data_IF_887606868430
#
_entry.id   IF_887606868430
#
_cell.length_a   1.000
_cell.length_b   1.000
_cell.length_c   1.000
_cell.angle_alpha   90.00
_cell.angle_beta   90.00
_cell.angle_gamma   90.00
#
_symmetry.space_group_name_H-M   'P 1'
#
loop_
_entity.id
_entity.type
_entity.pdbx_description
1 polymer ?
#
# COMPACT_ATOMS: atom_id res chain seq x y z
N UNK A 1 29.79 14.71 30.34
CA UNK A 1 28.06 14.16 30.22
C UNK A 1 27.61 13.06 29.45
N UNK A 2 27.27 11.88 30.19
CA UNK A 2 27.15 10.86 29.80
C UNK A 2 26.20 10.59 29.14
N UNK A 3 25.78 10.69 28.37
CA UNK A 3 24.25 10.22 27.57
C UNK A 3 23.84 8.53 28.21
N UNK A 4 22.58 8.50 29.26
CA UNK A 4 22.39 7.98 29.77
C UNK A 4 22.32 6.46 28.16
N UNK A 5 23.23 5.71 27.91
CA UNK A 5 22.93 4.46 27.03
C UNK A 5 21.69 3.68 27.36
N UNK A 6 20.39 3.84 27.09
CA UNK A 6 19.46 2.85 26.79
C UNK A 6 19.31 1.71 25.91
N UNK A 7 20.39 1.12 25.99
CA UNK A 7 20.77 -0.35 25.97
C UNK A 7 19.58 -1.06 26.42
N UNK A 8 19.00 -1.57 25.88
CA UNK A 8 18.16 -2.59 26.80
C UNK A 8 16.60 -2.59 26.37
N UNK A 9 15.61 -1.68 26.12
CA UNK A 9 14.37 -1.70 26.20
C UNK A 9 14.09 -2.26 24.61
N UNK A 10 13.46 -3.51 24.96
CA UNK A 10 13.28 -4.24 23.60
C UNK A 10 11.94 -3.65 22.67
N UNK A 11 11.61 -2.28 23.02
CA UNK A 11 10.49 -1.61 22.95
C UNK A 11 10.95 -0.46 22.19
N UNK A 12 12.12 -0.34 22.21
CA UNK A 12 13.12 0.76 21.76
C UNK A 12 13.19 -0.18 20.12
N UNK A 13 12.74 0.60 19.11
CA UNK A 13 13.05 -0.06 17.98
C UNK A 13 14.90 0.99 17.74
N UNK A 14 16.22 0.20 17.27
CA UNK A 14 17.03 1.18 16.39
C UNK A 14 16.79 1.64 16.06
N UNK A 15 17.06 2.84 15.61
CA UNK A 15 16.56 4.01 14.76
C UNK A 15 17.00 3.43 13.62
N UNK A 16 17.77 3.21 12.99
CA UNK A 16 17.99 2.37 11.75
C UNK A 16 17.35 1.22 11.26
N UNK A 17 16.74 0.74 12.11
CA UNK A 17 15.91 -0.68 11.80
C UNK A 17 15.03 0.10 11.75
N UNK A 18 13.84 0.53 12.07
CA UNK A 18 12.66 1.35 12.24
C UNK A 18 12.81 2.16 11.33
N UNK A 19 13.52 3.22 10.20
CA UNK A 19 13.53 4.17 9.50
C UNK A 19 13.74 3.05 7.87
N UNK A 20 14.60 1.78 8.17
CA UNK A 20 14.51 1.24 7.40
C UNK A 20 13.25 0.26 6.96
N UNK A 21 12.57 -0.07 7.88
CA UNK A 21 11.37 -1.06 7.56
C UNK A 21 10.36 -0.16 7.23
N UNK A 22 10.26 1.22 8.21
CA UNK A 22 9.07 2.27 7.45
C UNK A 22 9.50 2.86 6.14
N UNK A 23 10.75 2.71 5.56
CA UNK A 23 11.13 2.79 4.56
C UNK A 23 10.44 1.85 3.40
N UNK A 24 10.46 0.30 3.98
CA UNK A 24 9.93 -0.86 3.14
C UNK A 24 8.28 -0.49 3.37
N UNK A 25 7.84 -0.04 3.65
CA UNK A 25 6.38 -0.04 4.02
C UNK A 25 6.10 0.64 3.06
N UNK A 26 6.17 2.05 2.81
CA UNK A 26 6.13 3.21 2.01
C UNK A 26 6.35 2.83 0.53
N UNK A 27 7.73 2.15 0.52
CA UNK A 27 8.21 1.80 -1.05
C UNK A 27 7.21 0.39 -1.38
N UNK A 28 6.64 -0.63 -0.59
CA UNK A 28 5.88 -1.69 -0.87
C UNK A 28 4.42 -1.28 -1.26
N UNK A 29 3.90 -0.07 -0.53
CA UNK A 29 3.12 0.68 -0.80
C UNK A 29 2.40 1.32 -1.92
N UNK A 30 3.38 1.95 -2.51
CA UNK A 30 3.95 2.26 -3.17
C UNK A 30 3.22 1.07 -4.59
N UNK A 31 4.02 0.15 -4.63
CA UNK A 31 4.39 -0.81 -5.71
C UNK A 31 3.07 -1.34 -5.54
N UNK A 32 1.53 -1.10 -4.66
CA UNK A 32 0.08 -1.80 -5.01
C UNK A 32 -0.31 -0.05 -6.23
N UNK A 33 -0.43 0.73 -5.77
CA UNK A 33 -0.89 1.64 -6.53
C UNK A 33 -0.11 1.43 -8.19
N UNK A 34 1.10 1.30 -8.39
CA UNK A 34 1.38 0.79 -9.40
C UNK A 34 0.52 -0.35 -10.25
N UNK A 35 0.57 -1.72 -9.35
CA UNK A 35 -0.34 -2.55 -10.18
C UNK A 35 -1.73 -2.18 -10.56
N UNK A 36 -2.47 -1.68 -9.49
CA UNK A 36 -3.40 -0.70 -9.73
C UNK A 36 -3.62 -0.10 -11.08
N UNK A 37 -2.87 0.61 -11.41
CA UNK A 37 -2.94 1.47 -12.62
C UNK A 37 -2.34 0.77 -13.51
N UNK A 38 -1.24 -0.34 -13.59
CA UNK A 38 -0.86 -1.22 -14.43
C UNK A 38 -2.58 -2.15 -15.16
N UNK A 39 -3.71 -2.39 -13.94
CA UNK A 39 -4.73 -3.44 -14.32
C UNK A 39 -5.72 -2.44 -15.06
N UNK A 40 -5.80 -0.94 -14.32
CA UNK A 40 -6.77 -0.45 -15.35
C UNK A 40 -6.31 0.57 -16.51
N UNK A 41 -5.14 0.62 -16.21
CA UNK A 41 -4.43 0.30 -18.39
C UNK A 41 -4.65 -0.92 -19.26
N UNK A 42 -4.49 -1.97 -18.94
CA UNK A 42 -4.33 -3.13 -19.72
C UNK A 42 -5.59 -3.57 -19.99
N UNK A 43 -6.64 -3.58 -18.84
CA UNK A 43 -7.61 -4.61 -18.50
C UNK A 43 -9.01 -3.57 -18.83
N UNK A 44 -8.73 -2.20 -18.50
CA UNK A 44 -9.91 -1.05 -19.07
C UNK A 44 -9.52 -0.43 -19.96
N UNK A 45 -8.62 0.03 -20.54
CA UNK A 45 -8.05 0.65 -21.46
C UNK A 45 -7.94 2.84 -20.71
N UNK A 46 -7.56 2.41 -19.39
CA UNK A 46 -7.94 3.71 -19.14
C UNK A 46 -6.15 4.59 -19.61
N UNK A 47 -6.07 5.60 -19.55
CA UNK A 47 -5.59 6.76 -19.88
C UNK A 47 -4.49 7.02 -18.42
N UNK A 48 -3.36 6.51 -18.76
CA UNK A 48 -2.09 6.52 -17.71
C UNK A 48 -2.24 7.79 -17.21
N UNK A 49 -2.56 9.08 -17.91
CA UNK A 49 -2.21 10.12 -17.23
C UNK A 49 -3.73 10.73 -16.20
N UNK A 50 -4.28 10.46 -16.62
CA UNK A 50 -5.62 10.30 -15.67
C UNK A 50 -6.02 9.90 -14.44
N UNK A 51 -4.26 8.41 -14.27
CA UNK A 51 -4.19 7.61 -13.49
C UNK A 51 -3.02 8.43 -12.28
N UNK A 52 -2.20 8.72 -13.13
CA UNK A 52 -0.79 9.03 -12.53
C UNK A 52 -0.77 9.90 -10.88
N UNK A 53 -1.71 10.94 -11.02
CA UNK A 53 -1.51 12.20 -9.75
C UNK A 53 -2.83 11.63 -9.16
N UNK A 54 -3.49 10.33 -8.93
CA UNK A 54 -3.99 10.15 -7.98
C UNK A 54 -3.93 9.15 -6.89
N UNK A 55 -4.10 9.72 -5.98
CA UNK A 55 -4.06 8.65 -4.68
C UNK A 55 -4.30 7.43 -4.49
N UNK A 56 -4.39 6.56 -3.65
CA UNK A 56 -4.43 5.26 -3.83
C UNK A 56 -5.95 5.11 -3.51
N UNK A 57 -6.44 5.94 -2.80
CA UNK A 57 -8.34 6.42 -2.61
C UNK A 57 -8.86 6.37 -3.75
N UNK A 58 -8.05 7.62 -4.58
CA UNK A 58 -8.95 7.64 -5.85
C UNK A 58 -8.18 6.64 -7.23
N UNK A 59 -7.65 6.04 -6.61
CA UNK A 59 -7.50 4.77 -7.68
C UNK A 59 -8.12 3.76 -7.26
N UNK A 60 -8.45 3.28 -5.98
CA UNK A 60 -9.45 2.03 -5.57
C UNK A 60 -10.70 2.40 -6.20
N UNK A 61 -11.59 4.16 -5.83
CA UNK A 61 -12.55 4.56 -6.71
C UNK A 61 -12.63 4.44 -8.22
N UNK A 62 -11.52 4.29 -8.68
CA UNK A 62 -11.62 4.09 -10.14
C UNK A 62 -11.48 2.67 -10.30
N UNK A 63 -10.95 1.42 -9.73
CA UNK A 63 -10.91 0.46 -10.15
C UNK A 63 -12.48 -0.17 -9.92
N UNK A 64 -13.30 0.47 -8.32
CA UNK A 64 -14.14 -0.26 -7.92
C UNK A 64 -15.21 0.22 -9.26
N UNK A 65 -15.31 1.20 -9.79
CA UNK A 65 -16.23 1.63 -10.79
C UNK A 65 -16.31 0.80 -12.01
N UNK A 66 -14.71 0.31 -12.61
CA UNK A 66 -14.84 -0.91 -13.50
C UNK A 66 -15.19 -1.92 -12.83
N UNK A 67 -14.96 -2.40 -11.62
CA UNK A 67 -15.18 -4.07 -11.43
C UNK A 67 -17.12 -3.87 -11.45
N UNK A 68 -17.25 -3.20 -11.11
CA UNK A 68 -18.98 -2.94 -11.03
C UNK A 68 -20.02 -2.74 -12.36
N UNK A 69 -19.07 -2.60 -12.97
CA UNK A 69 -19.32 -1.74 -14.79
C UNK A 69 -19.43 -3.49 -15.36
N UNK A 70 -18.76 -3.89 -15.17
CA UNK A 70 -18.33 -5.73 -15.94
C UNK A 70 -16.80 -5.58 -16.39
N UNK A 71 -15.85 -6.30 -16.01
CA UNK A 71 -14.09 -6.17 -15.71
C UNK A 71 -14.49 -7.88 -16.33
N UNK A 72 -13.55 -7.72 -17.40
CA UNK A 72 -12.81 -9.06 -17.84
C UNK A 72 -11.90 -9.49 -17.17
N UNK A 73 -11.66 -9.31 -16.15
CA UNK A 73 -11.20 -9.48 -14.74
C UNK A 73 -11.89 -10.52 -13.82
N UNK A 74 -11.75 -11.84 -14.06
CA UNK A 74 -12.28 -12.28 -12.55
C UNK A 74 -11.93 -12.25 -11.13
N UNK A 75 -13.08 -11.90 -10.73
CA UNK A 75 -13.04 -11.73 -8.84
C UNK A 75 -11.94 -10.16 -8.54
N UNK A 76 -12.25 -9.21 -9.49
CA UNK A 76 -11.75 -8.00 -9.56
C UNK A 76 -12.78 -7.31 -8.25
N UNK A 77 -14.04 -7.23 -8.05
CA UNK A 77 -14.61 -6.66 -6.59
C UNK A 77 -13.82 -7.30 -5.59
N UNK A 78 -13.21 -8.62 -4.87
CA UNK A 78 -12.81 -9.34 -4.40
C UNK A 78 -11.31 -8.38 -3.84
N UNK A 79 -10.43 -7.99 -5.45
CA UNK A 79 -9.19 -7.19 -5.25
C UNK A 79 -9.28 -6.29 -5.02
N UNK A 80 -10.64 -5.43 -5.09
CA UNK A 80 -10.66 -3.85 -4.62
C UNK A 80 -10.90 -3.79 -2.96
N UNK A 81 -11.76 -4.89 -2.52
CA UNK A 81 -11.49 -5.04 -1.18
C UNK A 81 -10.08 -5.01 -0.16
N UNK A 82 -9.24 -5.95 -1.07
CA UNK A 82 -8.02 -6.21 -0.54
C UNK A 82 -7.15 -4.95 -0.70
N UNK A 83 -7.43 -4.29 -1.40
CA UNK A 83 -6.44 -2.81 -1.90
C UNK A 83 -7.00 -1.93 -1.02
N UNK A 84 -8.10 -1.35 -1.08
CA UNK A 84 -9.00 -0.79 0.36
C UNK A 84 -8.34 -1.03 1.81
N UNK A 85 -8.12 -2.19 1.64
CA UNK A 85 -8.12 -2.92 3.52
C UNK A 85 -6.31 -2.34 3.64
N UNK A 86 -5.61 -2.42 2.56
CA UNK A 86 -4.28 -2.31 2.58
C UNK A 86 -3.97 -0.19 2.65
N UNK A 87 -4.88 0.19 1.48
CA UNK A 87 -4.94 2.11 1.54
C UNK A 87 -5.12 2.08 3.14
N UNK A 88 -6.27 1.97 3.97
CA UNK A 88 -6.51 2.45 5.31
C UNK A 88 -4.80 2.14 6.28
N UNK A 89 -4.17 0.81 6.12
CA UNK A 89 -2.77 0.88 6.91
C UNK A 89 -1.69 2.29 5.87
N UNK A 90 -2.02 1.98 4.98
CA UNK A 90 -0.71 3.09 4.30
C UNK A 90 -0.96 4.30 4.83
N UNK A 91 -2.14 5.21 4.77
CA UNK A 91 -2.97 6.39 5.25
C UNK A 91 -2.74 6.53 6.71
N UNK A 92 -2.59 5.75 7.37
CA UNK A 92 -2.14 5.32 8.90
C UNK A 92 -0.92 5.63 9.23
N UNK A 93 -0.14 5.04 8.55
CA UNK A 93 1.43 5.15 8.04
C UNK A 93 1.91 6.65 8.03
N UNK A 94 1.61 7.17 6.82
CA UNK A 94 1.76 8.42 6.54
C UNK A 94 1.14 9.59 6.83
N UNK A 95 0.27 9.44 7.67
CA UNK A 95 -0.43 10.51 8.80
C UNK A 95 -0.10 10.06 10.16
N UNK A 96 0.81 9.31 10.24
CA UNK A 96 1.06 9.05 11.84
C UNK A 96 2.08 9.57 12.17
N UNK A 97 2.24 10.29 13.40
CA UNK A 97 3.19 11.31 13.94
C UNK A 97 4.57 10.93 14.61
N UNK A 98 5.71 10.86 14.16
CA UNK A 98 6.45 10.07 14.83
C UNK A 98 6.57 10.67 16.56
N UNK A 99 7.04 9.58 17.64
CA UNK A 99 7.14 9.97 18.99
C UNK A 99 8.24 8.88 19.07
N UNK A 100 8.58 9.00 20.17
CA UNK A 100 9.91 8.47 20.84
C UNK A 100 10.01 7.16 20.97
N UNK A 101 8.76 6.33 21.06
CA UNK A 101 8.82 4.60 20.73
C UNK A 101 8.42 4.25 19.11
N UNK A 102 7.78 4.69 17.88
CA UNK A 102 7.49 4.88 17.09
C UNK A 102 6.77 5.66 16.69
N UNK A 103 5.61 5.28 15.38
CA UNK A 103 4.64 5.74 15.42
C UNK A 103 3.29 6.12 15.89
N UNK A 104 2.25 7.22 15.98
CA UNK A 104 1.06 7.19 16.57
C UNK A 104 0.42 7.95 15.42
N UNK A 105 -1.32 7.49 15.02
CA UNK A 105 -1.72 7.86 14.43
C UNK A 105 -3.06 8.59 15.46
N UNK A 106 -3.88 9.42 15.00
CA UNK A 106 -4.40 10.23 16.37
C UNK A 106 -5.40 10.33 14.92
N UNK A 107 -7.03 9.34 15.61
CA UNK A 107 -8.08 9.42 14.43
C UNK A 107 -9.02 10.27 14.88
N UNK A 108 -9.81 11.27 14.29
CA UNK A 108 -10.76 11.92 14.64
C UNK A 108 -10.75 13.18 15.38
N UNK A 109 -11.60 13.48 16.12
CA UNK A 109 -11.86 14.42 17.17
C UNK A 109 -11.94 14.35 18.29
N UNK A 110 -11.61 12.67 18.72
CA UNK A 110 -10.81 12.47 20.05
C UNK A 110 -9.21 12.51 20.02
N UNK A 111 -8.74 13.59 20.26
CA UNK A 111 -6.69 13.19 20.75
C UNK A 111 -6.97 12.16 21.94
N UNK A 112 -7.18 11.45 22.27
CA UNK A 112 -7.13 10.60 23.58
C UNK A 112 -7.17 9.29 22.73
N UNK A 113 -7.56 9.11 21.66
CA UNK A 113 -7.66 7.80 20.90
C UNK A 113 -6.53 7.78 20.16
N UNK A 114 -5.27 7.14 20.40
CA UNK A 114 -4.28 6.59 20.45
C UNK A 114 -4.60 5.43 19.30
N UNK A 115 -4.33 5.26 17.96
CA UNK A 115 -5.13 4.42 17.26
C UNK A 115 -4.20 3.24 16.89
N UNK A 116 -3.16 3.72 16.28
CA UNK A 116 -2.69 2.66 15.81
C UNK A 116 -0.45 3.46 16.30
N UNK A 117 -0.24 2.39 17.26
CA UNK A 117 1.67 1.85 17.57
C UNK A 117 2.47 1.28 16.64
N UNK A 118 2.75 2.03 16.12
CA UNK A 118 4.22 0.79 14.74
C UNK A 118 5.64 0.73 15.26
N UNK A 119 5.65 -0.34 15.99
CA UNK A 119 6.48 -1.08 16.16
C UNK A 119 7.46 -1.80 14.72
N UNK A 120 8.94 -2.26 14.85
CA UNK A 120 9.56 -2.46 13.60
C UNK A 120 8.84 -3.86 13.16
N UNK A 121 8.49 -4.77 13.98
CA UNK A 121 7.61 -5.89 14.08
C UNK A 121 5.88 -5.87 13.13
N UNK A 122 5.78 -4.66 13.56
CA UNK A 122 4.02 -3.89 12.94
C UNK A 122 4.40 -3.26 11.27
N UNK A 123 5.46 -3.06 10.86
CA UNK A 123 6.16 -2.53 10.11
C UNK A 123 6.34 -3.34 9.02
N UNK A 124 7.08 -4.35 9.62
CA UNK A 124 7.10 -5.89 8.75
C UNK A 124 5.71 -6.80 7.90
N UNK A 125 5.15 -6.53 9.58
CA UNK A 125 3.50 -7.29 8.82
C UNK A 125 2.78 -6.89 8.26
N UNK A 126 2.97 -5.34 8.32
CA UNK A 126 2.29 -3.88 7.08
C UNK A 126 3.23 -4.23 5.40
N UNK A 127 4.40 -4.43 5.47
CA UNK A 127 4.75 -3.93 4.60
C UNK A 127 4.64 -6.11 3.49
N UNK A 128 4.40 -7.39 4.50
CA UNK A 128 4.32 -7.92 4.02
C UNK A 128 3.11 -8.07 3.18
N UNK A 129 1.51 -7.65 4.11
CA UNK A 129 0.22 -7.19 3.90
C UNK A 129 0.30 -6.03 2.74
N UNK A 130 1.40 -5.57 2.32
CA UNK A 130 1.44 -5.03 0.40
C UNK A 130 2.31 -5.89 -0.26
N UNK A 131 2.85 -6.59 0.10
CA UNK A 131 3.32 -7.22 -0.89
C UNK A 131 2.61 -8.68 -1.22
N UNK A 132 1.84 -8.82 -0.61
CA UNK A 132 1.01 -9.94 -0.90
C UNK A 132 -0.19 -9.47 -1.67
N UNK A 133 -0.62 -8.19 -1.60
CA UNK A 133 -1.66 -7.32 -2.41
C UNK A 133 -1.47 -7.32 -3.99
N UNK A 134 0.45 -6.94 -3.93
CA UNK A 134 1.17 -6.67 -5.16
C UNK A 134 1.25 -7.88 -5.85
N UNK A 135 1.35 -9.00 -5.38
CA UNK A 135 1.34 -10.47 -5.69
C UNK A 135 0.17 -10.79 -6.42
N UNK A 136 -0.92 -10.58 -5.77
CA UNK A 136 -2.26 -10.91 -5.73
C UNK A 136 -2.85 -10.09 -7.43
N UNK A 137 -2.64 -8.56 -7.59
CA UNK A 137 -3.08 -7.60 -8.35
C UNK A 137 -2.06 -8.02 -9.56
N UNK A 138 -0.21 -8.85 -9.69
CA UNK A 138 0.52 -9.31 -10.83
C UNK A 138 -0.61 -10.78 -11.26
N UNK A 139 -0.84 -11.61 -10.24
CA UNK A 139 -2.06 -12.45 -10.91
C UNK A 139 -3.33 -12.14 -11.55
N UNK A 140 -3.72 -11.21 -11.14
CA UNK A 140 -4.90 -10.51 -12.22
C UNK A 140 -4.36 -9.90 -13.20
N UNK A 141 -2.99 -9.14 -13.73
CA UNK A 141 -2.60 -8.23 -14.43
C UNK A 141 -2.27 -9.69 -15.58
N UNK A 142 -1.60 -10.75 -15.27
CA UNK A 142 -1.30 -11.70 -16.24
C UNK A 142 -2.51 -12.52 -16.31
N UNK A 143 -3.52 -12.72 -15.83
CA UNK A 143 -4.76 -14.21 -15.36
C UNK A 143 -5.14 -13.95 -16.82
N UNK A 144 -4.43 -13.71 -18.26
CA UNK A 144 -5.27 -14.04 -19.55
C UNK A 144 -4.00 -14.79 -20.38
N UNK A 145 -3.03 -15.59 -19.65
CA UNK A 145 -2.12 -16.17 -20.64
C UNK A 145 -0.73 -15.04 -21.21
N UNK A 146 -0.09 -14.23 -20.59
CA UNK A 146 0.49 -13.10 -21.16
C UNK A 146 -0.07 -12.49 -22.59
N UNK A 147 -1.57 -12.00 -23.07
CA UNK A 147 -2.40 -10.74 -23.38
C UNK A 147 -1.68 -9.71 -22.88
N UNK A 148 -1.78 -9.68 -21.95
CA UNK A 148 -1.09 -8.30 -21.52
C UNK A 148 0.33 -7.79 -21.62
N UNK A 149 0.78 -8.60 -21.18
CA UNK A 149 2.45 -8.76 -22.10
C UNK A 149 2.47 -8.47 -23.69
N UNK A 150 1.77 -9.00 -24.49
CA UNK A 150 1.71 -9.17 -25.93
C UNK A 150 1.01 -7.42 -26.36
N UNK A 151 0.56 -6.95 -25.41
CA UNK A 151 -0.01 -5.43 -25.66
C UNK A 151 1.20 -4.08 -25.27
N UNK A 152 2.33 -4.80 -24.22
CA UNK A 152 3.05 -3.70 -24.06
C UNK A 152 4.53 -4.14 -25.40
N UNK A 153 4.76 -4.57 -25.64
CA UNK A 153 5.75 -5.03 -26.97
C UNK A 153 5.10 -4.77 -27.95
N UNK A 154 3.88 -4.36 -28.26
CA UNK A 154 2.94 -4.08 -29.86
C UNK A 154 3.30 -2.55 -29.71
N UNK A 155 3.32 -1.63 -28.58
CA UNK A 155 3.02 0.04 -28.59
C UNK A 155 4.72 0.52 -28.18
N UNK A 156 5.59 -0.15 -28.45
CA UNK A 156 7.38 0.01 -28.52
C UNK A 156 7.56 0.57 -29.33
#
# INVERSE_FOLDING_TARGET
>A
MTEPHHHGDPRHPKHGDFLRELGAAVFASSGVAGIVIDILRVHHNVDFFKLVDKDLGGLVSTLKQHAETGSPVPSLLGYVDEVDRVRVKRNDLIHALPVLHGLHRRTGKDTRRVVNFYSVEDLQAVTAGFNAVRARGNQLLYFDGGTAVRKWSTEG
#
